data_IF_637476921243
#
_entry.id   IF_637476921243
#
_cell.length_a   1.000
_cell.length_b   1.000
_cell.length_c   1.000
_cell.angle_alpha   90.00
_cell.angle_beta   90.00
_cell.angle_gamma   90.00
#
_symmetry.space_group_name_H-M   'P 1'
#
loop_
_entity.id
_entity.type
_entity.pdbx_description
1 polymer ?
#
# COMPACT_ATOMS: atom_id res chain seq x y z
N UNK A 1 16.48 -12.89 -17.39
CA UNK A 1 15.13 -12.49 -17.85
C UNK A 1 14.48 -11.84 -18.23
N UNK A 2 13.32 -11.73 -18.59
CA UNK A 2 11.97 -10.76 -19.08
C UNK A 2 11.10 -10.26 -17.54
N UNK A 3 11.23 -9.29 -17.25
CA UNK A 3 10.14 -9.15 -16.16
C UNK A 3 8.96 -8.11 -16.60
N UNK A 4 7.98 -8.07 -16.19
CA UNK A 4 6.74 -7.25 -16.39
C UNK A 4 6.24 -6.56 -14.64
N UNK A 5 6.42 -5.34 -14.59
CA UNK A 5 5.57 -4.88 -13.42
C UNK A 5 4.28 -4.48 -13.43
N UNK A 6 3.44 -4.94 -13.16
CA UNK A 6 1.76 -3.96 -13.57
C UNK A 6 1.65 -2.98 -12.71
N UNK A 7 1.51 -1.70 -13.24
CA UNK A 7 1.18 -0.24 -12.59
C UNK A 7 1.34 0.82 -13.04
N UNK A 8 1.29 1.57 -12.07
CA UNK A 8 1.63 2.58 -12.57
C UNK A 8 2.36 3.95 -11.60
N UNK A 9 1.97 3.71 -10.34
CA UNK A 9 2.65 4.50 -9.14
C UNK A 9 3.81 4.97 -8.97
N UNK A 10 3.91 5.29 -7.79
CA UNK A 10 5.26 5.29 -7.18
C UNK A 10 5.77 4.21 -6.22
N UNK A 11 5.13 3.08 -5.91
CA UNK A 11 5.27 2.09 -5.68
C UNK A 11 5.88 1.12 -6.66
N UNK A 12 5.07 0.74 -7.61
CA UNK A 12 5.96 0.97 -8.78
C UNK A 12 7.22 1.03 -9.21
N UNK A 13 7.22 2.51 -9.71
CA UNK A 13 8.69 2.91 -9.64
C UNK A 13 9.92 2.28 -8.53
N UNK A 14 9.28 2.28 -7.36
CA UNK A 14 10.19 2.43 -6.12
C UNK A 14 11.21 0.71 -6.52
N UNK A 15 9.82 -0.41 -6.71
CA UNK A 15 9.93 -1.87 -7.32
C UNK A 15 10.38 -1.84 -8.43
N UNK A 16 10.21 -0.90 -9.64
CA UNK A 16 10.85 -1.30 -10.89
C UNK A 16 12.58 -0.55 -10.70
N UNK A 17 13.08 0.32 -9.93
CA UNK A 17 14.37 0.70 -9.19
C UNK A 17 15.00 -0.28 -8.44
N UNK A 18 14.00 -1.04 -7.80
CA UNK A 18 14.81 -1.99 -6.98
C UNK A 18 15.10 -3.21 -7.83
N UNK A 19 14.44 -3.67 -8.55
CA UNK A 19 14.34 -4.73 -9.48
C UNK A 19 15.53 -4.66 -10.10
N UNK A 20 15.90 -3.59 -11.17
CA UNK A 20 17.11 -3.25 -11.90
C UNK A 20 18.37 -3.42 -11.17
N UNK A 21 18.55 -3.70 -9.91
CA UNK A 21 19.51 -3.83 -8.99
C UNK A 21 19.95 -5.56 -9.34
N UNK A 22 18.91 -6.44 -9.75
CA UNK A 22 18.86 -7.87 -9.87
C UNK A 22 19.81 -8.39 -11.39
N UNK A 23 20.84 -8.72 -11.09
CA UNK A 23 21.49 -9.18 -12.29
C UNK A 23 21.12 -10.22 -13.44
N UNK A 24 20.26 -10.68 -12.93
CA UNK A 24 19.39 -11.91 -13.62
C UNK A 24 18.23 -11.01 -14.77
N UNK A 25 18.05 -9.60 -14.53
CA UNK A 25 16.88 -9.15 -15.37
C UNK A 25 17.70 -8.58 -16.36
N UNK A 26 17.02 -9.20 -17.61
CA UNK A 26 17.53 -8.83 -19.18
C UNK A 26 16.57 -7.54 -19.51
N UNK A 27 15.49 -7.48 -19.56
CA UNK A 27 14.80 -6.98 -19.82
C UNK A 27 13.41 -6.74 -18.67
N UNK A 28 13.03 -5.57 -19.04
CA UNK A 28 12.30 -4.62 -17.19
C UNK A 28 11.35 -3.69 -18.07
N UNK A 29 9.94 -4.47 -18.13
CA UNK A 29 8.84 -3.40 -18.73
C UNK A 29 7.59 -3.11 -17.80
N UNK A 30 6.71 -1.93 -17.47
CA UNK A 30 6.31 -1.54 -16.71
C UNK A 30 4.54 -1.28 -17.62
N UNK A 31 3.70 -1.75 -17.31
CA UNK A 31 2.06 -1.51 -17.61
C UNK A 31 1.32 -1.14 -16.56
N UNK A 32 0.90 0.33 -16.80
CA UNK A 32 1.11 0.94 -18.10
C UNK A 32 2.37 1.43 -17.61
N UNK A 33 2.55 2.03 -16.61
CA UNK A 33 4.10 2.75 -15.98
C UNK A 33 3.87 4.38 -16.13
N UNK A 34 4.98 4.90 -16.00
CA UNK A 34 4.43 6.54 -15.81
C UNK A 34 5.64 7.33 -16.43
N UNK A 35 5.35 8.33 -16.36
CA UNK A 35 6.91 9.30 -16.90
C UNK A 35 8.44 9.25 -16.20
N UNK A 36 8.57 8.67 -14.95
CA UNK A 36 9.98 8.09 -14.46
C UNK A 36 9.75 6.84 -14.76
N UNK A 37 9.16 6.17 -14.49
CA UNK A 37 9.20 4.42 -14.80
C UNK A 37 10.10 4.48 -16.05
N UNK A 38 9.69 5.48 -16.98
CA UNK A 38 10.29 5.37 -18.33
C UNK A 38 11.51 5.09 -18.69
N UNK A 39 11.97 5.69 -17.98
CA UNK A 39 13.54 6.40 -17.94
C UNK A 39 14.47 4.88 -17.30
N UNK A 40 13.48 4.00 -16.60
CA UNK A 40 14.02 2.95 -15.66
C UNK A 40 13.72 1.49 -16.96
N UNK A 41 12.58 1.38 -17.11
CA UNK A 41 11.72 0.39 -17.92
C UNK A 41 11.24 0.98 -18.85
N UNK A 42 10.76 0.01 -19.79
CA UNK A 42 9.95 -0.27 -21.19
C UNK A 42 8.46 0.39 -20.98
N UNK A 43 7.68 1.46 -20.94
CA UNK A 43 6.40 1.50 -20.23
C UNK A 43 5.83 0.36 -21.65
N UNK A 44 4.45 0.40 -21.16
CA UNK A 44 3.65 -0.72 -22.13
C UNK A 44 2.25 0.31 -21.80
N UNK A 45 1.47 0.66 -23.05
CA UNK A 45 0.19 1.21 -22.73
C UNK A 45 -1.00 0.66 -22.76
N UNK A 46 -0.81 -0.61 -21.78
CA UNK A 46 -2.09 -0.87 -21.20
C UNK A 46 -2.17 -1.03 -19.79
N UNK A 47 -3.72 -0.54 -19.49
CA UNK A 47 -4.02 -0.40 -18.21
C UNK A 47 -4.07 -1.33 -17.30
N UNK A 48 -3.61 -0.84 -16.24
CA UNK A 48 -3.46 -2.27 -15.11
C UNK A 48 -4.56 -3.18 -14.76
N UNK A 49 -6.06 -2.12 -14.86
CA UNK A 49 -7.42 -2.90 -15.03
C UNK A 49 -7.86 -3.99 -16.19
N UNK A 50 -7.13 -3.91 -17.39
CA UNK A 50 -7.04 -4.54 -18.55
C UNK A 50 -6.45 -6.00 -18.55
N UNK A 51 -7.27 -6.55 -17.49
CA UNK A 51 -6.01 -7.77 -17.38
C UNK A 51 -5.76 -9.06 -18.05
N UNK A 52 -6.72 -9.02 -19.43
CA UNK A 52 -7.40 -10.04 -20.24
C UNK A 52 -5.84 -9.28 -21.04
N UNK A 53 -5.91 -7.78 -21.79
CA UNK A 53 -4.69 -7.95 -22.49
C UNK A 53 -3.07 -7.50 -21.91
N UNK A 54 -3.11 -7.64 -20.40
CA UNK A 54 -2.16 -7.67 -19.77
C UNK A 54 -1.20 -9.25 -19.76
N UNK A 55 -2.20 -10.07 -19.74
CA UNK A 55 -2.03 -11.77 -19.76
C UNK A 55 -1.43 -12.00 -20.81
N UNK A 56 -2.23 -11.39 -22.02
CA UNK A 56 -2.38 -11.87 -23.73
C UNK A 56 -0.32 -11.14 -24.10
N UNK A 57 -0.40 -9.96 -23.89
CA UNK A 57 0.56 -9.34 -23.97
C UNK A 57 2.12 -10.26 -23.79
N UNK A 58 1.82 -10.13 -22.64
CA UNK A 58 2.73 -11.06 -21.57
C UNK A 58 3.19 -12.32 -22.29
N UNK A 59 2.05 -13.31 -22.55
CA UNK A 59 1.85 -14.07 -22.96
C UNK A 59 2.98 -14.23 -24.77
N UNK A 60 2.56 -13.07 -25.51
CA UNK A 60 3.11 -12.64 -27.13
C UNK A 60 4.44 -12.70 -26.62
N UNK A 61 4.81 -11.70 -26.01
CA UNK A 61 6.12 -11.59 -25.90
C UNK A 61 7.44 -12.43 -25.10
N UNK A 62 6.49 -13.23 -24.59
CA UNK A 62 7.29 -14.33 -23.39
C UNK A 62 7.78 -13.88 -22.61
N UNK A 63 7.04 -13.15 -21.23
CA UNK A 63 7.91 -12.55 -20.22
C UNK A 63 8.01 -13.89 -19.16
N UNK A 64 9.05 -13.68 -18.76
CA UNK A 64 9.47 -14.79 -17.94
C UNK A 64 9.21 -14.48 -16.32
N UNK A 65 8.13 -13.67 -15.96
CA UNK A 65 7.87 -13.34 -14.75
C UNK A 65 7.10 -11.58 -14.88
N UNK A 66 6.08 -12.12 -13.82
CA UNK A 66 5.02 -11.06 -13.89
C UNK A 66 5.18 -10.84 -12.41
N UNK A 67 5.05 -8.87 -12.05
CA UNK A 67 4.99 -8.52 -10.91
C UNK A 67 3.65 -7.90 -10.81
N UNK A 68 2.63 -8.25 -9.83
CA UNK A 68 1.14 -7.66 -10.30
C UNK A 68 0.99 -6.82 -8.69
N UNK A 69 1.27 -5.67 -8.47
CA UNK A 69 1.23 -4.65 -7.37
C UNK A 69 0.39 -3.79 -7.16
N UNK A 70 -0.60 -3.25 -7.89
CA UNK A 70 -1.79 -3.10 -7.22
C UNK A 70 -3.09 -4.14 -7.06
N UNK A 71 -4.01 -3.49 -6.33
CA UNK A 71 -5.05 -3.86 -5.48
C UNK A 71 -5.81 -4.71 -6.68
N UNK A 72 -6.52 -3.63 -7.61
CA UNK A 72 -7.56 -3.70 -8.58
C UNK A 72 -7.37 -4.73 -9.77
N UNK A 73 -6.31 -5.57 -10.68
CA UNK A 73 -5.83 -6.33 -11.07
C UNK A 73 -5.74 -8.14 -10.21
N UNK A 74 -5.50 -7.99 -8.90
CA UNK A 74 -5.37 -8.87 -8.03
C UNK A 74 -6.47 -9.79 -7.53
N UNK A 75 -7.33 -8.54 -7.78
CA UNK A 75 -8.99 -8.49 -7.20
C UNK A 75 -9.69 -8.87 -8.23
N UNK A 76 -9.47 -8.80 -9.90
CA UNK A 76 -9.59 -8.93 -10.86
C UNK A 76 -9.10 -10.53 -11.03
N UNK A 77 -8.44 -10.94 -10.82
CA UNK A 77 -7.69 -12.28 -11.09
C UNK A 77 -6.38 -12.41 -12.14
N UNK A 78 -5.80 -11.50 -12.11
CA UNK A 78 -4.67 -11.13 -13.30
C UNK A 78 -3.60 -12.75 -12.85
N UNK A 79 -3.18 -12.80 -11.22
CA UNK A 79 -2.63 -13.76 -11.19
C UNK A 79 -2.78 -15.47 -11.79
N UNK A 80 -4.65 -15.23 -11.72
CA UNK A 80 -4.62 -16.39 -12.11
C UNK A 80 -4.70 -16.83 -13.86
N UNK A 81 -4.86 -15.85 -14.21
CA UNK A 81 -4.94 -15.60 -15.91
C UNK A 81 -3.32 -15.66 -16.61
N UNK A 82 -2.67 -15.48 -15.78
CA UNK A 82 -0.79 -15.89 -16.44
C UNK A 82 -0.62 -17.17 -15.62
N UNK A 83 -1.31 -17.33 -15.09
CA UNK A 83 -1.25 -19.31 -14.24
C UNK A 83 -1.49 -19.76 -15.92
N UNK A 84 -2.64 -19.37 -15.92
CA UNK A 84 -3.31 -20.42 -17.13
C UNK A 84 -2.47 -20.13 -18.29
N UNK A 85 -1.66 -19.36 -18.47
CA UNK A 85 -1.30 -19.60 -19.99
C UNK A 85 0.45 -19.39 -19.66
N UNK A 86 0.70 -20.37 -18.09
CA UNK A 86 2.20 -20.81 -17.56
C UNK A 86 2.77 -19.75 -17.57
N UNK A 87 2.57 -18.68 -17.23
CA UNK A 87 3.52 -17.29 -16.68
C UNK A 87 3.49 -16.94 -15.40
N UNK A 88 4.35 -17.57 -14.67
CA UNK A 88 4.91 -17.24 -12.34
C UNK A 88 4.74 -15.94 -12.98
N UNK A 89 3.62 -15.26 -12.09
CA UNK A 89 3.17 -14.08 -11.43
C UNK A 89 3.73 -13.81 -9.72
N UNK A 90 3.84 -12.67 -9.20
CA UNK A 90 4.20 -12.30 -7.70
C UNK A 90 3.09 -11.60 -7.38
N UNK A 91 2.56 -12.19 -6.52
CA UNK A 91 0.59 -11.77 -6.26
C UNK A 91 -0.16 -12.82 -5.48
N UNK A 92 -0.99 -12.48 -4.46
CA UNK A 92 -2.04 -13.75 -4.74
C UNK A 92 -2.70 -13.74 -5.76
N UNK A 93 -3.41 -14.86 -5.74
CA UNK A 93 -4.36 -15.14 -6.77
C UNK A 93 -5.97 -14.73 -6.07
N UNK A 94 -7.14 -14.70 -7.07
CA UNK A 94 -8.06 -13.50 -6.75
C UNK A 94 -8.94 -14.28 -5.24
N UNK A 95 -8.92 -15.65 -5.01
CA UNK A 95 -9.16 -15.92 -3.70
C UNK A 95 -8.58 -15.44 -3.09
N UNK A 96 -7.33 -15.47 -2.89
CA UNK A 96 -6.71 -14.97 -1.28
C UNK A 96 -6.41 -13.51 -1.68
N UNK A 97 -6.96 -12.61 -2.71
CA UNK A 97 -6.62 -11.28 -3.16
C UNK A 97 -8.20 -10.72 -2.25
N UNK A 98 -9.21 -11.93 -1.75
CA UNK A 98 -10.12 -11.38 -1.08
C UNK A 98 -10.17 -10.55 0.33
N UNK A 99 -8.98 -11.19 0.85
CA UNK A 99 -8.49 -10.18 2.05
C UNK A 99 -8.82 -8.89 2.36
N UNK A 100 -7.93 -8.39 1.26
CA UNK A 100 -8.19 -6.56 0.92
C UNK A 100 -9.89 -6.53 0.12
N UNK A 101 -10.15 -6.90 -0.86
CA UNK A 101 -11.03 -7.05 -1.66
C UNK A 101 -12.41 -7.14 -0.72
N UNK A 102 -12.60 -7.71 0.08
CA UNK A 102 -13.67 -7.80 1.12
C UNK A 102 -13.55 -7.36 2.46
N UNK A 103 -13.72 -6.60 3.51
CA UNK A 103 -13.47 -6.21 4.84
C UNK A 103 -13.76 -7.32 5.37
N UNK A 104 -15.35 -7.60 5.01
CA UNK A 104 -16.67 -8.60 5.29
C UNK A 104 -15.74 -10.08 5.56
N UNK A 105 -15.07 -10.67 4.45
CA UNK A 105 -14.40 -11.53 4.70
C UNK A 105 -13.12 -11.50 5.46
N UNK A 106 -12.17 -10.39 5.32
CA UNK A 106 -11.37 -10.38 6.39
C UNK A 106 -11.76 -10.38 7.67
N UNK A 107 -12.75 -9.68 8.19
CA UNK A 107 -13.26 -9.48 9.55
C UNK A 107 -13.75 -10.71 10.03
N UNK A 108 -14.74 -11.58 9.19
CA UNK A 108 -15.18 -12.90 9.77
C UNK A 108 -14.15 -14.06 9.99
N UNK A 109 -12.79 -13.99 8.88
CA UNK A 109 -11.95 -14.63 8.70
C UNK A 109 -10.80 -14.39 10.12
N UNK A 110 -10.58 -13.20 10.84
CA UNK A 110 -10.19 -12.51 12.21
C UNK A 110 -11.05 -13.57 13.46
N UNK A 111 -12.48 -12.97 13.21
CA UNK A 111 -13.34 -13.68 14.29
C UNK A 111 -13.45 -15.35 14.47
N UNK A 112 -13.21 -16.17 13.27
CA UNK A 112 -13.14 -17.35 13.42
C UNK A 112 -11.85 -17.62 13.47
N UNK A 113 -11.03 -17.30 13.37
CA UNK A 113 -9.63 -17.61 13.55
C UNK A 113 -8.49 -17.30 15.02
N UNK A 114 -9.66 -16.61 15.56
CA UNK A 114 -9.42 -15.62 16.68
C UNK A 114 -7.77 -14.88 16.77
N UNK A 115 -7.74 -14.28 15.53
CA UNK A 115 -6.73 -12.93 15.33
C UNK A 115 -7.46 -11.69 15.97
N UNK A 116 -6.54 -10.89 16.74
CA UNK A 116 -7.12 -9.90 16.98
C UNK A 116 -7.42 -8.80 16.22
N UNK A 117 -8.56 -7.85 16.39
CA UNK A 117 -9.01 -7.12 15.65
C UNK A 117 -10.36 -6.19 16.62
N UNK A 118 -10.49 -4.83 15.93
CA UNK A 118 -11.88 -4.11 16.35
C UNK A 118 -12.85 -5.13 16.89
N UNK A 119 -13.82 -4.33 17.60
CA UNK A 119 -15.00 -5.47 17.78
C UNK A 119 -15.89 -4.92 16.62
N UNK A 120 -16.69 -5.84 15.88
CA UNK A 120 -17.19 -5.40 14.46
C UNK A 120 -18.72 -6.23 14.84
N UNK A 121 -19.57 -5.13 13.81
CA UNK A 121 -20.57 -6.11 13.24
C UNK A 121 -20.85 -5.69 11.32
N UNK A 122 -21.15 -6.37 11.07
CA UNK A 122 -21.39 -6.71 9.34
C UNK A 122 -22.90 -5.94 8.95
N UNK A 123 -23.11 -5.20 8.10
CA UNK A 123 -24.29 -4.94 7.30
C UNK A 123 -24.60 -5.01 5.96
N UNK A 124 -25.70 -5.81 5.14
CA UNK A 124 -26.32 -6.16 3.93
C UNK A 124 -27.59 -5.65 3.76
N UNK A 125 -28.37 -5.02 4.82
CA UNK A 125 -29.72 -4.33 5.12
C UNK A 125 -29.34 -2.89 5.82
N UNK A 126 -29.64 -1.82 5.08
CA UNK A 126 -29.26 -0.45 5.51
C UNK A 126 -30.12 -0.20 6.77
N UNK A 127 -31.27 -0.59 6.90
CA UNK A 127 -32.32 -0.26 7.96
C UNK A 127 -31.41 -0.43 9.69
N UNK A 128 -30.88 -1.94 9.26
CA UNK A 128 -30.51 -2.70 10.29
C UNK A 128 -29.31 -2.10 10.58
N UNK A 129 -27.89 -1.46 9.94
CA UNK A 129 -27.26 -0.89 10.03
C UNK A 129 -27.31 0.61 10.81
N UNK A 130 -28.67 1.27 10.19
CA UNK A 130 -29.16 2.12 10.80
C UNK A 130 -29.63 2.42 12.02
N UNK A 131 -30.19 1.32 12.49
CA UNK A 131 -30.70 1.29 13.77
C UNK A 131 -29.30 0.94 14.87
N UNK A 132 -28.65 -0.21 14.33
CA UNK A 132 -27.36 -0.28 14.87
C UNK A 132 -26.26 0.70 15.72
N UNK A 133 -26.01 1.63 14.37
CA UNK A 133 -25.63 3.05 14.50
C UNK A 133 -25.90 3.84 15.74
N UNK A 134 -27.50 4.06 15.76
CA UNK A 134 -28.04 4.40 16.62
C UNK A 134 -27.24 4.85 18.10
N UNK A 135 -27.10 3.26 18.78
CA UNK A 135 -27.01 3.25 20.13
C UNK A 135 -25.89 2.78 20.07
N UNK A 136 -25.32 2.63 18.88
CA UNK A 136 -23.62 2.17 19.10
C UNK A 136 -22.68 3.08 19.91
N UNK A 137 -21.61 2.62 20.80
CA UNK A 137 -21.12 3.82 21.64
C UNK A 137 -19.40 4.48 20.52
N UNK A 138 -19.85 5.50 20.64
CA UNK A 138 -18.85 6.65 19.66
C UNK A 138 -17.90 6.76 20.87
N UNK A 139 -16.52 7.12 19.65
CA UNK A 139 -16.35 7.07 18.38
C UNK A 139 -16.52 5.51 17.58
N UNK A 140 -16.86 5.34 16.64
CA UNK A 140 -16.90 4.59 15.69
C UNK A 140 -16.73 4.47 14.23
N UNK A 141 -16.05 3.16 13.63
CA UNK A 141 -15.75 3.57 12.18
C UNK A 141 -16.88 2.67 11.48
N UNK A 142 -16.88 3.49 9.85
CA UNK A 142 -17.29 3.14 9.20
C UNK A 142 -16.96 2.54 7.98
N UNK A 143 -16.85 1.43 7.68
CA UNK A 143 -16.09 0.75 6.76
C UNK A 143 -17.47 0.58 5.48
N UNK A 144 -16.89 0.61 4.29
CA UNK A 144 -17.31 0.01 3.04
C UNK A 144 -16.75 -0.88 2.59
N UNK A 145 -17.22 -2.23 2.44
CA UNK A 145 -16.86 -3.56 2.37
C UNK A 145 -15.79 -3.91 0.95
N UNK A 146 -15.97 -3.59 -0.36
CA UNK A 146 -14.77 -3.20 -0.81
C UNK A 146 -13.92 -2.20 -1.52
N UNK A 147 -13.35 -2.54 -2.07
CA UNK A 147 -12.17 -1.37 -2.50
C UNK A 147 -12.97 -0.17 -2.35
N UNK A 148 -12.23 0.65 -2.31
CA UNK A 148 -12.52 2.12 -2.45
C UNK A 148 -11.59 3.45 -2.14
N UNK A 149 -10.44 2.93 -2.42
CA UNK A 149 -9.00 3.63 -3.02
C UNK A 149 -8.89 4.60 -1.53
N UNK A 150 -9.19 3.77 -0.30
CA UNK A 150 -8.69 4.77 0.94
C UNK A 150 -9.88 5.59 1.38
N UNK A 151 -11.14 5.71 0.81
CA UNK A 151 -12.16 7.05 0.63
C UNK A 151 -13.27 5.91 1.75
N UNK A 152 -13.33 4.99 1.55
CA UNK A 152 -14.59 4.10 2.26
C UNK A 152 -14.37 3.63 4.29
N UNK A 153 -13.54 4.58 3.86
CA UNK A 153 -13.50 4.75 5.72
C UNK A 153 -13.36 5.89 6.16
N UNK A 154 -14.42 5.67 7.52
CA UNK A 154 -15.18 6.90 7.79
C UNK A 154 -15.00 6.92 9.85
N UNK A 155 -14.33 7.78 10.77
CA UNK A 155 -13.94 7.87 11.46
C UNK A 155 -15.72 8.66 12.21
N UNK A 156 -16.50 7.98 13.12
CA UNK A 156 -17.38 8.70 13.16
C UNK A 156 -17.34 9.16 14.86
N UNK A 157 -17.41 10.10 14.95
CA UNK A 157 -17.55 11.08 16.43
C UNK A 157 -18.52 10.59 16.99
N UNK A 158 -20.11 10.90 16.53
CA UNK A 158 -21.14 10.98 17.14
C UNK A 158 -22.36 9.72 16.37
N UNK A 159 -23.17 9.35 16.69
CA UNK A 159 -23.89 8.57 16.23
C UNK A 159 -24.67 9.19 14.84
N UNK A 160 -25.08 10.16 14.96
CA UNK A 160 -25.30 11.37 13.87
C UNK A 160 -24.39 11.46 12.47
N UNK A 161 -23.50 11.27 12.45
CA UNK A 161 -21.74 10.95 11.54
C UNK A 161 -22.05 9.65 11.14
N UNK A 162 -22.13 8.99 11.73
CA UNK A 162 -22.19 7.30 12.05
C UNK A 162 -23.81 7.21 10.88
N UNK A 163 -24.71 7.83 11.25
CA UNK A 163 -26.29 7.44 10.34
C UNK A 163 -25.94 7.81 9.12
N UNK A 164 -25.25 9.00 9.12
CA UNK A 164 -24.68 9.75 7.50
C UNK A 164 -23.73 9.12 6.82
N UNK A 165 -22.85 8.26 7.60
CA UNK A 165 -21.81 7.46 6.90
C UNK A 165 -22.71 6.23 5.95
N UNK A 166 -23.42 5.46 6.89
CA UNK A 166 -24.23 4.49 6.39
C UNK A 166 -25.18 4.86 5.30
N UNK A 167 -26.02 5.81 5.79
CA UNK A 167 -27.00 6.60 4.64
C UNK A 167 -26.10 6.65 3.34
N UNK A 168 -24.92 7.37 3.08
CA UNK A 168 -24.28 7.61 1.91
C UNK A 168 -23.69 6.47 1.58
N UNK A 169 -23.34 5.33 1.97
CA UNK A 169 -22.13 3.92 1.63
C UNK A 169 -23.79 3.55 0.81
N UNK A 170 -24.80 3.01 1.65
CA UNK A 170 -25.84 1.92 1.30
C UNK A 170 -27.10 2.25 0.36
N UNK A 171 -27.31 3.80 1.33
CA UNK A 171 -28.51 4.12 0.46
C UNK A 171 -28.45 5.16 -0.81
N UNK A 172 -26.90 5.90 -0.64
CA UNK A 172 -27.09 6.85 -1.79
C UNK A 172 -26.19 5.83 -2.85
N UNK A 173 -25.20 5.17 -2.45
CA UNK A 173 -24.65 3.93 -3.30
C UNK A 173 -22.89 4.69 -3.59
N UNK A 174 -22.35 5.80 -3.15
CA UNK A 174 -21.23 6.36 -3.13
C UNK A 174 -20.15 6.17 -3.13
N UNK A 175 -20.29 4.79 -2.92
CA UNK A 175 -18.87 3.62 -4.05
C UNK A 175 -19.10 2.79 -4.38
N UNK A 176 -20.51 2.92 -5.10
CA UNK A 176 -21.62 1.38 -6.07
C UNK A 176 -21.42 0.22 -5.12
N UNK A 177 -21.24 -0.81 -5.47
CA UNK A 177 -21.12 -2.30 -5.55
C UNK A 177 -20.57 -2.44 -3.93
N UNK A 178 -19.33 -1.77 -3.50
CA UNK A 178 -18.26 -1.92 -2.51
C UNK A 178 -19.46 -1.67 -1.54
N UNK A 179 -19.92 -0.14 -1.27
CA UNK A 179 -20.75 0.25 -0.61
C UNK A 179 -22.63 -0.39 -0.12
N UNK A 180 -22.36 -1.77 -1.05
CA UNK A 180 -23.81 -2.22 -0.41
C UNK A 180 -23.69 -3.16 0.41
N UNK A 181 -22.86 -3.27 1.38
CA UNK A 181 -22.31 -4.29 2.48
C UNK A 181 -21.45 -2.92 3.80
N UNK A 182 -21.84 -2.69 4.38
CA UNK A 182 -20.58 -1.85 5.70
C UNK A 182 -20.61 -2.87 6.85
N UNK A 183 -19.48 -2.22 7.17
CA UNK A 183 -18.68 -2.66 8.62
C UNK A 183 -18.41 -1.49 9.36
N UNK A 184 -19.35 -1.81 11.15
CA UNK A 184 -18.73 -1.09 11.54
C UNK A 184 -18.47 -1.63 12.72
N UNK A 185 -17.07 -0.51 13.66
CA UNK A 185 -16.10 -1.18 14.20
C UNK A 185 -16.27 -0.27 15.05
N UNK A 186 -15.49 -0.83 15.87
CA UNK A 186 -15.48 0.18 17.56
C UNK A 186 -14.02 0.66 16.95
N UNK A 187 -13.81 2.03 17.59
CA UNK A 187 -12.72 2.57 17.41
C UNK A 187 -11.23 2.18 18.11
N UNK A 188 -10.40 1.94 17.79
CA UNK A 188 -8.94 1.88 18.00
C UNK A 188 -8.30 2.90 18.52
N UNK A 189 -7.54 3.06 19.52
CA UNK A 189 -6.94 4.03 19.80
C UNK A 189 -5.13 3.19 20.22
N UNK A 190 -4.12 4.00 19.53
CA UNK A 190 -3.07 3.87 19.98
C UNK A 190 -2.29 3.98 18.69
N UNK A 191 -1.03 4.06 18.63
CA UNK A 191 0.05 4.51 17.19
C UNK A 191 -0.59 2.79 16.06
N UNK A 192 -0.51 3.36 14.74
CA UNK A 192 -0.27 2.58 13.81
C UNK A 192 0.86 2.44 13.50
N UNK A 193 1.03 1.65 12.72
CA UNK A 193 1.98 0.35 12.54
C UNK A 193 1.55 -0.10 11.21
N UNK A 194 1.95 -0.15 9.90
CA UNK A 194 2.45 -0.82 9.00
C UNK A 194 3.17 -1.60 8.65
N UNK A 195 3.11 -3.29 8.23
CA UNK A 195 4.50 -4.07 8.35
C UNK A 195 4.14 -5.03 6.89
N UNK A 196 4.90 -5.08 6.01
CA UNK A 196 4.53 -5.50 5.15
C UNK A 196 5.56 -6.85 5.30
N UNK A 197 4.35 -7.79 4.51
CA UNK A 197 5.50 -9.01 4.10
C UNK A 197 5.81 -9.95 3.56
N UNK A 198 7.11 -10.46 3.17
CA UNK A 198 6.44 -11.42 2.09
C UNK A 198 6.22 -12.71 2.83
N UNK A 199 5.21 -13.70 1.91
CA UNK A 199 4.31 -15.16 2.13
C UNK A 199 4.09 -15.60 1.42
N UNK A 200 4.89 -17.19 1.34
CA UNK A 200 4.25 -18.67 0.41
C UNK A 200 3.34 -19.17 0.36
N UNK A 201 2.90 -18.19 1.53
CA UNK A 201 1.10 -19.35 1.94
C UNK A 201 2.10 -20.18 3.11
N UNK A 202 2.93 -20.53 3.26
CA UNK A 202 3.29 -21.31 5.04
C UNK A 202 4.70 -20.76 5.65
N UNK A 203 5.44 -19.62 5.14
CA UNK A 203 6.88 -18.61 5.68
C UNK A 203 6.15 -17.68 5.64
N UNK A 204 6.63 -16.70 6.32
CA UNK A 204 6.19 -15.31 6.64
C UNK A 204 7.36 -14.60 6.68
N UNK A 205 7.78 -13.52 5.67
CA UNK A 205 9.42 -12.94 6.19
C UNK A 205 8.93 -10.73 5.89
N UNK A 206 8.55 -10.27 7.41
CA UNK A 206 8.07 -9.48 7.68
C UNK A 206 9.38 -8.01 6.93
N UNK A 207 9.22 -7.34 6.75
CA UNK A 207 10.12 -6.10 6.13
C UNK A 207 10.04 -5.06 7.09
N UNK A 208 11.40 -4.35 6.96
CA UNK A 208 11.38 -3.00 8.08
C UNK A 208 9.70 -2.20 8.29
N UNK A 209 8.93 -2.26 9.61
CA UNK A 209 7.65 -1.54 9.88
C UNK A 209 7.86 -0.30 9.48
N UNK A 210 6.92 0.58 8.91
CA UNK A 210 6.36 1.52 8.74
C UNK A 210 5.54 2.50 9.30
N UNK A 211 5.82 3.69 9.22
CA UNK A 211 4.69 4.65 9.85
C UNK A 211 4.09 5.31 8.53
N UNK A 212 3.01 5.61 8.11
CA UNK A 212 2.71 6.79 6.89
C UNK A 212 1.63 7.47 7.14
N UNK A 213 1.49 8.49 6.51
CA UNK A 213 0.51 9.84 7.31
C UNK A 213 -0.35 9.92 6.21
N UNK A 214 -1.47 9.21 7.05
CA UNK A 214 -2.48 9.19 5.76
C UNK A 214 -3.53 10.73 5.85
N UNK A 215 -3.53 11.38 6.35
CA UNK A 215 -4.02 12.56 6.50
C UNK A 215 -3.56 13.74 5.78
N UNK A 216 -3.97 14.74 4.96
CA UNK A 216 -4.12 15.35 3.84
C UNK A 216 -2.87 16.54 4.20
N UNK A 217 -3.50 16.88 5.14
CA UNK A 217 -2.97 18.48 6.71
C UNK A 217 -1.85 18.13 7.62
N UNK A 218 -1.16 18.70 7.75
CA UNK A 218 -0.07 18.87 9.31
C UNK A 218 -1.04 18.57 10.22
N UNK A 219 -0.63 17.70 11.06
CA UNK A 219 -0.85 17.55 12.73
C UNK A 219 -2.20 16.54 12.76
N UNK A 220 -2.15 15.68 11.25
CA UNK A 220 -2.91 14.87 11.03
C UNK A 220 -4.21 15.25 11.06
N UNK A 221 -4.42 16.22 10.29
CA UNK A 221 -5.89 17.11 10.00
C UNK A 221 -6.29 16.77 8.53
N UNK A 222 -7.37 17.41 7.90
CA UNK A 222 -8.08 17.26 6.67
C UNK A 222 -8.51 15.63 6.23
N UNK A 223 -8.34 15.04 5.11
CA UNK A 223 -9.13 14.17 4.72
C UNK A 223 -8.54 12.88 4.45
N UNK A 224 -8.24 12.21 4.53
CA UNK A 224 -7.56 10.90 4.42
C UNK A 224 -7.39 10.55 3.52
N UNK A 225 -5.92 10.35 2.78
CA UNK A 225 -5.45 10.43 1.24
C UNK A 225 -4.20 8.96 1.48
N UNK A 226 -4.06 8.17 -0.03
CA UNK A 226 -3.47 7.09 0.06
C UNK A 226 -2.27 7.18 1.21
N UNK A 227 -1.70 8.37 1.36
CA UNK A 227 -0.35 8.43 2.53
C UNK A 227 -0.02 9.26 1.72
N UNK A 228 0.51 10.72 2.62
CA UNK A 228 1.27 12.00 2.56
C UNK A 228 2.95 11.91 2.83
N UNK A 229 3.39 10.81 3.26
CA UNK A 229 4.60 10.57 3.54
C UNK A 229 4.93 10.01 4.63
N UNK A 230 5.91 9.28 4.65
CA UNK A 230 6.57 7.58 5.77
C UNK A 230 7.93 7.51 5.96
N UNK A 231 7.84 7.07 7.15
CA UNK A 231 8.90 6.78 7.59
C UNK A 231 9.46 5.28 7.61
N UNK A 232 10.32 4.73 8.14
CA UNK A 232 10.97 3.28 8.44
C UNK A 232 12.10 3.42 8.93
N UNK A 233 12.76 3.05 9.90
CA UNK A 233 11.53 1.96 10.59
C UNK A 233 10.22 2.45 11.73
N UNK A 234 9.49 1.98 12.40
CA UNK A 234 8.51 3.05 12.72
C UNK A 234 8.99 2.37 14.41
N UNK A 235 9.22 3.60 15.22
CA UNK A 235 9.72 3.04 16.49
C UNK A 235 8.49 2.45 17.71
N UNK A 236 7.55 2.37 17.41
CA UNK A 236 6.21 1.64 18.33
C UNK A 236 6.24 0.11 18.28
N UNK A 237 6.77 -0.38 16.94
CA UNK A 237 7.03 -1.45 16.55
C UNK A 237 8.45 -2.04 17.17
N UNK A 238 8.51 -2.28 18.32
CA UNK A 238 9.60 -2.62 19.40
C UNK A 238 9.75 -4.34 19.18
N UNK A 239 10.73 -5.36 19.23
CA UNK A 239 10.86 -6.42 19.00
C UNK A 239 9.78 -7.14 20.33
N UNK A 240 8.98 -6.65 20.83
CA UNK A 240 8.50 -7.11 21.86
C UNK A 240 6.99 -7.24 20.92
N UNK A 241 6.30 -5.91 20.55
CA UNK A 241 5.14 -6.19 19.56
C UNK A 241 5.59 -7.03 18.42
N UNK A 242 6.57 -6.91 17.69
CA UNK A 242 6.86 -7.89 16.68
C UNK A 242 6.80 -9.25 16.79
N UNK A 243 7.44 -9.56 18.14
CA UNK A 243 7.07 -10.96 18.65
C UNK A 243 5.84 -11.59 18.72
N UNK A 244 4.56 -10.57 19.46
CA UNK A 244 3.27 -10.70 19.55
C UNK A 244 2.70 -10.85 18.42
N UNK A 245 2.76 -9.92 17.43
CA UNK A 245 2.51 -9.95 16.00
C UNK A 245 2.51 -11.04 15.08
N UNK A 246 3.70 -11.23 15.23
CA UNK A 246 4.33 -13.03 14.80
C UNK A 246 3.37 -13.99 15.05
N UNK A 247 3.22 -14.61 16.62
CA UNK A 247 2.30 -15.00 17.54
C UNK A 247 0.73 -14.80 17.37
N UNK A 248 0.56 -13.84 17.48
CA UNK A 248 -1.01 -13.43 17.78
C UNK A 248 -1.67 -13.10 16.10
N UNK A 249 -1.06 -12.53 15.38
CA UNK A 249 -1.69 -12.33 13.73
C UNK A 249 -1.01 -12.60 12.56
N UNK A 250 0.25 -12.67 12.39
CA UNK A 250 0.71 -13.17 11.30
C UNK A 250 0.45 -14.39 10.95
N UNK A 251 1.37 -15.22 11.93
CA UNK A 251 1.15 -16.75 11.94
C UNK A 251 -0.24 -17.65 11.87
N UNK A 252 -1.43 -16.89 12.44
CA UNK A 252 -2.36 -16.99 12.29
C UNK A 252 -3.38 -16.73 11.12
N UNK A 253 -3.05 -15.66 11.02
CA UNK A 253 -3.39 -15.29 9.40
C UNK A 253 -3.07 -16.15 8.25
N UNK A 254 -1.98 -16.36 8.17
CA UNK A 254 -1.81 -17.72 6.93
C UNK A 254 -2.63 -18.86 7.32
N UNK A 255 -2.00 -19.66 8.72
CA UNK A 255 -3.03 -20.61 8.76
C UNK A 255 -4.60 -20.46 8.66
N UNK A 256 -5.54 -19.31 8.86
CA UNK A 256 -6.38 -18.84 8.23
C UNK A 256 -6.70 -18.91 6.62
N UNK A 257 -6.24 -18.45 6.36
CA UNK A 257 -6.23 -18.33 4.50
C UNK A 257 -6.03 -19.90 4.13
N UNK A 258 -4.78 -20.93 4.34
CA UNK A 258 -4.99 -22.25 4.09
C UNK A 258 -6.39 -22.69 4.80
N UNK A 259 -6.93 -22.45 5.75
CA UNK A 259 -7.70 -23.57 6.28
C UNK A 259 -8.90 -22.98 5.26
N UNK A 260 -9.14 -22.01 4.75
CA UNK A 260 -10.38 -21.06 3.91
C UNK A 260 -9.71 -21.70 2.76
N UNK A 261 -8.82 -22.40 1.89
CA UNK A 261 -8.31 -22.90 0.92
C UNK A 261 -7.93 -21.79 -0.09
N UNK A 262 -7.48 -20.27 0.78
CA UNK A 262 -7.51 -19.48 -0.29
C UNK A 262 -5.88 -18.98 0.22
N UNK A 263 -5.15 -20.18 0.44
CA UNK A 263 -3.30 -19.49 0.71
C UNK A 263 -2.91 -18.34 -0.08
N UNK A 264 -1.83 -17.25 1.15
CA UNK A 264 -2.01 -16.50 0.21
C UNK A 264 -0.22 -16.47 -0.10
N UNK A 265 -0.11 -15.92 -1.53
CA UNK A 265 1.26 -15.90 -1.93
C UNK A 265 1.75 -14.36 -2.22
N UNK A 266 2.67 -13.87 -2.06
CA UNK A 266 2.82 -12.34 -2.22
C UNK A 266 3.42 -11.53 -0.85
N UNK A 267 2.91 -10.35 -1.52
CA UNK A 267 3.27 -9.45 -0.17
C UNK A 267 1.91 -9.13 0.18
N UNK A 268 1.83 -9.35 1.81
CA UNK A 268 0.97 -8.91 2.50
C UNK A 268 1.15 -8.56 3.46
N UNK A 269 0.24 -6.94 3.46
CA UNK A 269 0.56 -5.92 4.30
C UNK A 269 -1.04 -5.54 5.37
N UNK A 270 -0.30 -5.54 6.52
CA UNK A 270 -0.67 -5.78 8.05
C UNK A 270 -1.04 -4.21 8.30
N UNK A 271 -1.88 -3.32 8.43
CA UNK A 271 -2.28 -2.30 9.26
C UNK A 271 -2.50 -2.74 10.16
N UNK A 272 -1.89 -2.08 11.23
CA UNK A 272 -1.79 -2.61 12.77
C UNK A 272 -2.48 -1.11 13.47
N UNK A 273 -2.79 -1.26 14.75
CA UNK A 273 -2.61 -0.52 15.91
C UNK A 273 -2.39 -1.27 17.13
N UNK A 274 -1.52 -0.50 17.68
CA UNK A 274 -0.86 -0.82 18.96
C UNK A 274 -1.43 -0.61 19.78
N UNK A 275 -2.41 -1.25 20.30
CA UNK A 275 -3.38 -0.51 21.69
C UNK A 275 -2.51 -0.92 23.17
N UNK A 276 -3.53 -0.57 24.25
CA UNK A 276 -2.87 -0.49 25.81
C UNK A 276 -2.91 -2.09 25.59
N UNK A 277 -3.53 -3.42 24.84
CA UNK A 277 -3.87 -4.51 24.85
C UNK A 277 -3.00 -5.23 24.28
N UNK A 278 -2.33 -4.65 23.39
CA UNK A 278 -1.66 -5.55 22.66
C UNK A 278 -1.98 -5.10 20.59
N UNK A 279 -1.34 -5.27 19.86
CA UNK A 279 -1.33 -5.65 18.52
C UNK A 279 -2.92 -6.04 17.94
N UNK A 280 -3.48 -5.09 17.32
CA UNK A 280 -4.54 -5.56 16.67
C UNK A 280 -4.65 -5.04 15.05
N UNK A 281 -5.38 -5.91 14.00
CA UNK A 281 -5.47 -5.56 12.86
C UNK A 281 -6.85 -4.26 12.64
N UNK A 282 -6.36 -3.69 11.97
CA UNK A 282 -7.39 -2.28 11.57
C UNK A 282 -7.78 -2.75 10.24
N UNK A 283 -6.83 -3.29 8.79
CA UNK A 283 -6.83 -3.90 7.96
C UNK A 283 -5.76 -4.95 7.73
N UNK A 284 -6.04 -5.55 6.08
CA UNK A 284 -5.07 -6.28 5.69
C UNK A 284 -5.23 -5.36 3.80
N UNK A 285 -3.91 -5.35 3.21
CA UNK A 285 -4.17 -5.37 1.77
C UNK A 285 -2.91 -6.53 1.13
N UNK A 286 -3.83 -7.00 -0.02
CA UNK A 286 -2.90 -7.69 -0.96
C UNK A 286 -1.74 -7.50 -1.39
N UNK A 287 -1.05 -6.43 -1.18
CA UNK A 287 0.03 -5.82 -1.96
C UNK A 287 1.05 -5.26 -1.36
N UNK A 288 1.73 -4.51 -1.94
CA UNK A 288 2.39 -3.53 -1.87
C UNK A 288 1.83 -2.30 -0.96
N UNK A 289 2.11 -1.01 0.08
CA UNK A 289 1.85 -0.20 0.23
C UNK A 289 2.27 0.87 -0.77
N UNK A 290 1.41 2.05 -0.64
CA UNK A 290 1.59 2.70 -1.61
C UNK A 290 1.61 4.31 0.06
N UNK A 291 2.48 5.19 0.28
CA UNK A 291 4.05 5.00 -0.32
C UNK A 291 4.72 4.32 0.60
N UNK A 292 4.65 3.09 1.51
CA UNK A 292 5.22 2.56 2.40
C UNK A 292 6.39 2.11 1.66
N UNK A 293 6.24 1.08 0.76
CA UNK A 293 7.29 0.75 -0.58
C UNK A 293 8.25 1.73 -0.69
N UNK A 294 8.29 2.92 -0.83
CA UNK A 294 8.69 3.75 -1.19
C UNK A 294 10.04 4.12 -0.16
N UNK A 295 9.62 3.92 0.84
CA UNK A 295 10.65 3.99 2.35
C UNK A 295 10.99 2.67 2.61
N UNK A 296 10.49 1.41 2.62
CA UNK A 296 10.79 0.28 3.17
C UNK A 296 12.12 -0.63 2.15
N UNK A 297 12.07 -0.56 0.58
CA UNK A 297 12.48 -1.02 -0.18
C UNK A 297 13.74 -0.51 -0.77
N UNK A 298 14.27 0.66 -0.40
CA UNK A 298 15.71 1.19 -0.29
C UNK A 298 16.46 1.09 1.28
N UNK A 299 15.94 0.18 2.03
CA UNK A 299 16.36 -0.12 3.14
C UNK A 299 16.82 -1.76 2.56
N UNK A 300 16.26 -2.51 1.82
CA UNK A 300 16.51 -3.80 1.50
C UNK A 300 17.58 -4.53 0.90
N UNK A 301 18.66 -5.30 1.20
CA UNK A 301 19.87 -5.57 0.70
C UNK A 301 19.75 -6.76 0.20
N UNK A 302 18.84 -7.74 0.41
CA UNK A 302 18.43 -9.16 -0.55
C UNK A 302 17.95 -8.30 -2.16
N UNK A 303 18.10 -9.51 -2.57
CA UNK A 303 18.01 -9.21 -4.55
C UNK A 303 16.36 -9.18 -4.51
N UNK A 304 15.72 -8.51 -5.17
CA UNK A 304 14.42 -8.29 -4.65
C UNK A 304 13.26 -9.47 -5.60
N UNK A 305 14.41 -9.67 -6.78
CA UNK A 305 13.41 -10.89 -7.83
C UNK A 305 13.98 -11.96 -7.10
N UNK A 306 14.47 -12.27 -6.68
CA UNK A 306 15.30 -13.95 -6.02
C UNK A 306 14.00 -13.92 -4.78
N UNK A 307 13.98 -13.09 -3.69
CA UNK A 307 13.05 -13.10 -3.01
C UNK A 307 11.61 -13.30 -3.55
N UNK A 308 11.16 -12.30 -4.33
CA UNK A 308 9.76 -12.65 -5.48
C UNK A 308 9.90 -14.23 -5.41
N UNK A 309 10.61 -14.45 -6.56
CA UNK A 309 10.76 -16.02 -7.21
C UNK A 309 10.52 -16.83 -6.19
N UNK A 310 11.25 -16.88 -5.06
CA UNK A 310 11.16 -17.77 -3.55
C UNK A 310 9.67 -17.47 -3.48
N UNK A 311 9.06 -16.95 -3.45
CA UNK A 311 7.59 -16.35 -2.27
C UNK A 311 6.96 -16.94 -3.69
N UNK A 312 6.90 -17.32 -4.76
CA UNK A 312 5.73 -17.77 -6.04
C UNK A 312 6.45 -18.93 -5.47
N UNK A 313 7.75 -19.42 -5.70
CA UNK A 313 8.16 -21.21 -6.13
C UNK A 313 7.80 -21.77 -4.64
N UNK A 314 7.14 -20.93 -3.73
CA UNK A 314 6.75 -21.56 -2.21
C UNK A 314 8.48 -22.25 -1.60
N UNK A 315 9.23 -21.43 -1.80
CA UNK A 315 10.87 -21.77 -1.26
C UNK A 315 11.02 -20.63 -0.11
N UNK A 316 10.18 -19.90 0.16
CA UNK A 316 10.88 -18.42 1.09
C UNK A 316 11.31 -18.79 2.56
N UNK A 317 11.18 -20.07 2.33
CA UNK A 317 11.59 -20.22 4.22
C UNK A 317 12.90 -20.41 3.97
N UNK A 318 14.07 -21.19 3.12
CA UNK A 318 15.39 -20.53 2.25
C UNK A 318 15.49 -19.61 2.11
N UNK A 319 14.67 -18.53 1.82
CA UNK A 319 14.98 -17.51 1.54
C UNK A 319 15.74 -16.53 2.03
N UNK A 320 17.16 -15.91 2.24
CA UNK A 320 17.92 -14.90 2.67
C UNK A 320 17.53 -13.95 2.16
N UNK A 321 16.10 -13.13 3.34
CA UNK A 321 15.84 -12.11 3.24
C UNK A 321 16.25 -10.84 4.48
N UNK A 322 16.82 -9.86 4.33
CA UNK A 322 17.67 -9.03 4.80
C UNK A 322 17.35 -7.24 4.26
N UNK A 323 17.62 -6.69 5.00
CA UNK A 323 17.36 -5.23 5.18
C UNK A 323 18.42 -4.76 6.12
N UNK A 324 19.14 -3.39 5.76
CA UNK A 324 20.59 -2.86 6.67
C UNK A 324 19.90 -2.12 7.68
N UNK A 325 20.46 -1.78 8.60
CA UNK A 325 20.63 -0.91 9.87
C UNK A 325 20.27 0.56 9.34
N UNK A 326 19.29 1.07 9.71
CA UNK A 326 19.48 2.87 9.16
C UNK A 326 17.70 2.70 9.24
N UNK A 327 17.42 3.84 8.69
CA UNK A 327 16.52 4.78 8.95
C UNK A 327 15.76 5.50 6.98
N UNK A 328 14.80 5.59 6.56
CA UNK A 328 14.01 6.37 5.74
C UNK A 328 12.96 7.04 5.66
N UNK A 329 12.78 7.36 4.64
CA UNK A 329 12.10 8.85 5.05
C UNK A 329 11.61 9.13 3.44
N UNK A 330 9.96 8.68 3.19
CA UNK A 330 9.56 9.55 2.01
C UNK A 330 8.22 10.70 2.06
N UNK A 331 9.09 11.40 1.66
CA UNK A 331 7.84 12.63 1.90
C UNK A 331 7.28 12.91 -0.22
N UNK A 332 5.53 12.64 0.40
CA UNK A 332 5.03 12.64 -0.71
C UNK A 332 4.61 14.32 -1.32
N UNK A 333 4.97 14.93 -2.76
CA UNK A 333 4.48 16.07 -2.86
C UNK A 333 3.54 15.78 -4.20
N UNK A 334 2.54 16.22 -3.89
CA UNK A 334 1.09 16.03 -4.55
C UNK A 334 0.13 17.37 -4.97
N UNK A 335 -0.43 17.41 -5.89
CA UNK A 335 -1.00 18.28 -6.47
C UNK A 335 -1.98 19.24 -5.98
N UNK A 336 -2.13 20.59 -5.61
CA UNK A 336 -3.23 21.06 -4.77
C UNK A 336 -4.40 20.95 -4.91
N UNK A 337 -4.95 20.51 -3.83
CA UNK A 337 -6.64 19.83 -3.61
C UNK A 337 -6.22 18.69 -3.61
N UNK A 338 -5.37 17.96 -3.62
CA UNK A 338 -5.77 16.36 -3.56
C UNK A 338 -5.98 16.06 -1.94
N UNK A 339 -7.14 15.45 -1.52
CA UNK A 339 -7.30 14.25 -2.16
C UNK A 339 -8.84 14.42 -2.95
N UNK A 340 -9.32 15.91 -3.19
CA UNK A 340 -10.48 16.49 -3.73
C UNK A 340 -10.17 16.61 -5.07
N UNK A 341 -10.70 17.47 -5.64
CA UNK A 341 -10.35 18.26 -7.00
C UNK A 341 -8.65 19.00 -7.14
N UNK A 342 -7.86 18.33 -8.31
CA UNK A 342 -6.54 18.49 -8.59
C UNK A 342 -6.60 19.25 -9.94
N UNK A 343 -5.92 20.35 -10.67
CA UNK A 343 -5.27 20.16 -11.91
C UNK A 343 -3.96 19.34 -12.20
N UNK A 344 -3.79 18.91 -13.59
CA UNK A 344 -2.90 18.24 -13.85
C UNK A 344 -2.03 19.50 -15.01
N UNK A 345 -1.03 18.46 -15.44
CA UNK A 345 -0.29 19.16 -16.67
C UNK A 345 0.78 20.11 -16.09
N UNK A 346 0.81 20.07 -14.64
CA UNK A 346 1.87 21.56 -14.38
C UNK A 346 3.27 20.91 -14.72
N UNK A 347 4.30 21.57 -15.30
CA UNK A 347 5.95 21.56 -15.33
C UNK A 347 6.09 21.48 -14.14
N UNK A 348 6.98 19.95 -13.86
CA UNK A 348 7.94 19.83 -12.82
C UNK A 348 9.71 19.79 -12.95
N UNK A 349 9.96 21.00 -12.21
CA UNK A 349 11.25 21.58 -12.12
C UNK A 349 12.69 20.81 -10.60
N UNK A 350 13.47 21.14 -10.66
CA UNK A 350 14.32 20.71 -9.91
C UNK A 350 14.53 18.94 -9.49
N UNK A 351 14.14 17.97 -10.64
CA UNK A 351 14.42 16.88 -10.07
C UNK A 351 15.68 16.47 -9.99
N UNK A 352 16.63 16.87 -11.06
CA UNK A 352 18.15 16.39 -11.26
C UNK A 352 19.19 16.95 -9.85
N UNK A 353 18.55 18.19 -9.13
CA UNK A 353 18.94 18.41 -7.87
C UNK A 353 18.52 17.82 -6.95
N UNK A 354 17.12 17.21 -6.76
CA UNK A 354 17.05 16.27 -5.38
C UNK A 354 17.26 14.64 -5.68
N UNK A 355 17.66 14.43 -7.33
CA UNK A 355 18.08 12.95 -7.03
C UNK A 355 19.40 12.84 -6.39
N UNK A 356 20.63 14.20 -6.68
CA UNK A 356 21.53 13.98 -5.89
C UNK A 356 21.98 13.59 -4.30
N UNK A 357 20.58 13.39 -3.94
CA UNK A 357 20.75 13.67 -2.16
C UNK A 357 19.31 12.13 -2.13
N UNK A 358 18.46 12.03 -2.73
CA UNK A 358 17.39 11.37 -2.71
C UNK A 358 17.03 10.50 -3.76
N UNK A 359 16.25 9.58 -3.34
CA UNK A 359 15.76 8.72 -4.53
C UNK A 359 14.43 9.43 -5.07
N UNK A 360 13.83 9.70 -6.18
CA UNK A 360 12.73 10.64 -6.45
C UNK A 360 11.67 9.27 -7.19
N UNK A 361 10.59 9.01 -6.54
CA UNK A 361 10.08 8.31 -7.16
C UNK A 361 8.68 8.57 -7.70
N UNK A 362 8.29 8.69 -9.00
CA UNK A 362 7.37 9.06 -9.88
C UNK A 362 6.06 8.46 -9.53
N UNK A 363 4.93 9.11 -9.34
CA UNK A 363 3.73 8.56 -8.73
C UNK A 363 2.80 9.30 -10.66
N UNK A 364 2.18 10.69 -10.03
CA UNK A 364 0.94 10.70 -11.03
C UNK A 364 1.66 12.07 -11.75
N UNK A 365 2.85 11.33 -12.68
CA UNK A 365 3.72 12.14 -13.49
C UNK A 365 3.64 11.67 -15.58
N UNK A 366 3.81 12.39 -16.39
CA UNK A 366 3.69 12.26 -17.75
C UNK A 366 4.99 12.84 -18.35
N UNK A 367 5.51 12.04 -18.92
CA UNK A 367 6.50 13.00 -19.88
C UNK A 367 5.96 13.52 -21.31
N UNK A 368 6.08 14.91 -21.81
CA UNK A 368 5.22 15.45 -23.17
C UNK A 368 6.39 14.50 -24.36
N UNK A 369 6.65 14.95 -25.19
CA UNK A 369 6.89 14.57 -26.36
C UNK A 369 8.45 15.35 -26.43
N UNK A 370 7.70 16.41 -25.70
CA UNK A 370 9.54 17.80 -25.67
C UNK A 370 10.57 16.62 -25.12
N UNK A 371 9.74 15.89 -24.01
CA UNK A 371 10.77 15.22 -23.26
C UNK A 371 10.43 16.27 -21.56
N UNK A 372 9.47 17.14 -21.46
CA UNK A 372 9.13 17.91 -20.31
C UNK A 372 8.15 16.68 -19.44
N UNK A 373 8.33 16.59 -18.09
CA UNK A 373 8.09 16.15 -17.13
C UNK A 373 6.80 17.07 -16.79
N UNK A 374 5.26 16.68 -16.50
CA UNK A 374 4.59 17.16 -15.55
C UNK A 374 3.67 16.62 -14.56
N UNK A 375 2.86 17.48 -14.31
CA UNK A 375 1.85 16.02 -13.09
C UNK A 375 0.60 15.63 -13.58
N UNK A 376 0.11 14.39 -13.50
CA UNK A 376 -0.61 13.70 -13.96
C UNK A 376 -1.60 12.88 -12.98
N UNK A 377 -1.70 12.99 -11.67
CA UNK A 377 -2.37 12.31 -10.50
C UNK A 377 -2.26 13.30 -9.38
N UNK A 378 -3.13 12.85 -8.36
CA UNK A 378 -3.39 13.77 -7.26
C UNK A 378 -1.67 13.38 -6.05
N UNK A 379 -1.41 12.70 -5.91
CA UNK A 379 0.53 12.35 -5.72
C UNK A 379 1.27 11.99 -6.77
N UNK A 380 1.92 13.21 -6.79
CA UNK A 380 3.24 13.18 -7.86
C UNK A 380 4.43 12.63 -7.57
N UNK A 381 5.26 13.07 -6.77
CA UNK A 381 6.18 12.50 -6.54
C UNK A 381 6.30 11.87 -5.07
N UNK A 382 7.16 10.89 -5.16
CA UNK A 382 7.89 10.60 -3.31
C UNK A 382 9.34 10.68 -3.48
N UNK A 383 9.08 11.68 -2.41
CA UNK A 383 11.16 12.25 -2.36
C UNK A 383 11.71 11.06 -1.30
N UNK A 384 12.60 10.26 -1.40
CA UNK A 384 13.12 9.60 -0.16
C UNK A 384 14.27 9.34 0.00
N UNK A 385 14.84 9.54 1.27
CA UNK A 385 15.72 9.87 1.52
C UNK A 385 16.37 8.14 2.66
N UNK A 386 17.31 7.84 2.46
CA UNK A 386 18.05 6.76 3.70
C UNK A 386 19.30 7.44 4.54
N UNK A 387 19.57 7.02 5.60
CA UNK A 387 20.10 7.45 6.41
C UNK A 387 20.77 6.51 7.50
N UNK A 388 21.52 6.57 8.48
CA UNK A 388 22.10 5.96 9.85
C UNK A 388 20.86 5.95 10.82
N UNK A 389 20.21 7.06 10.80
CA UNK A 389 19.03 7.53 11.74
C UNK A 389 18.37 7.95 11.15
N UNK A 390 16.68 8.31 12.19
CA UNK A 390 15.40 8.74 11.58
C UNK A 390 15.88 10.27 11.29
N UNK A 391 16.34 10.69 12.23
CA UNK A 391 16.53 12.35 11.80
C UNK A 391 16.82 12.99 10.89
N UNK A 392 18.30 12.33 10.66
CA UNK A 392 18.96 12.28 9.16
C UNK A 392 18.44 11.97 8.08
N UNK A 393 17.78 10.61 8.04
CA UNK A 393 16.63 10.58 6.55
C UNK A 393 15.40 11.41 6.75
N UNK A 394 15.01 12.14 7.59
CA UNK A 394 13.90 13.00 7.55
C UNK A 394 14.61 14.22 7.21
N UNK A 395 15.51 14.89 7.98
CA UNK A 395 16.19 15.95 7.16
C UNK A 395 16.25 16.50 5.61
N UNK A 396 17.11 15.01 5.03
CA UNK A 396 17.54 14.44 4.06
C UNK A 396 16.37 14.68 2.88
N UNK A 397 15.35 14.23 2.93
CA UNK A 397 14.38 14.01 2.27
C UNK A 397 13.49 15.27 2.25
N UNK A 398 13.86 16.07 2.90
CA UNK A 398 12.89 17.50 2.75
C UNK A 398 14.00 18.25 2.14
N UNK A 399 15.10 18.39 2.60
CA UNK A 399 16.01 19.16 2.10
C UNK A 399 15.98 18.69 0.10
N UNK A 400 16.23 17.55 -0.40
CA UNK A 400 15.88 17.04 -1.59
C UNK A 400 14.49 17.71 -2.46
N UNK A 401 13.53 17.42 -1.28
CA UNK A 401 12.01 17.98 -2.04
C UNK A 401 12.15 19.36 -2.24
N UNK A 402 13.09 19.91 -1.66
CA UNK A 402 12.96 21.64 -1.69
C UNK A 402 13.58 22.24 -2.56
N UNK A 403 14.31 20.80 -3.73
CA UNK A 403 14.46 21.48 -4.60
C UNK A 403 13.53 21.75 -5.39
N UNK A 404 12.28 21.11 -5.47
CA UNK A 404 11.11 19.82 -6.88
C UNK A 404 10.33 21.50 -7.13
N UNK A 405 9.67 21.68 -7.74
CA UNK A 405 8.49 22.60 -7.89
C UNK A 405 7.73 22.15 -9.04
N UNK A 406 6.74 22.31 -8.76
CA UNK A 406 5.50 22.94 -9.64
C UNK A 406 3.96 23.43 -8.96
N UNK A 407 3.31 24.43 -10.18
CA UNK A 407 2.46 24.98 -9.68
C UNK A 407 1.54 24.29 -8.82
N UNK A 408 1.05 24.85 -8.17
CA UNK A 408 0.11 24.63 -6.51
C UNK A 408 0.56 23.07 -6.11
N UNK A 409 1.74 22.93 -6.09
CA UNK A 409 2.74 21.90 -4.95
C UNK A 409 2.18 21.74 -3.84
N UNK A 410 1.61 20.64 -3.11
CA UNK A 410 1.18 20.44 -1.73
C UNK A 410 1.96 19.58 -1.17
N UNK A 411 2.53 19.45 0.24
CA UNK A 411 3.61 17.89 1.01
C UNK A 411 3.10 18.96 2.44
N UNK A 412 3.33 17.61 3.13
CA UNK A 412 3.39 17.77 4.42
C UNK A 412 4.59 18.27 5.43
N UNK A 413 4.59 19.09 6.21
CA UNK A 413 6.14 19.49 6.46
C UNK A 413 6.25 19.27 7.97
N UNK A 414 5.18 17.98 8.42
CA UNK A 414 5.53 17.09 9.59
C UNK A 414 5.74 15.21 9.83
N UNK A 415 6.22 14.89 8.71
CA UNK A 415 6.39 13.57 8.60
C UNK A 415 7.54 13.31 9.44
N UNK A 416 7.38 12.65 9.99
CA UNK A 416 7.92 11.64 10.84
C UNK A 416 7.82 12.21 12.44
N UNK A 417 7.00 13.42 12.38
CA UNK A 417 7.35 14.42 13.44
C UNK A 417 7.18 13.44 14.85
N UNK A 418 5.71 12.48 14.95
CA UNK A 418 5.43 11.79 15.75
C UNK A 418 6.49 10.48 16.22
N UNK A 419 7.06 9.92 15.46
CA UNK A 419 8.28 9.43 15.78
C UNK A 419 9.45 10.02 16.02
N UNK A 420 9.76 11.13 15.85
CA UNK A 420 10.79 11.61 16.80
C UNK A 420 10.34 11.94 18.44
N UNK A 421 9.00 12.49 18.26
CA UNK A 421 8.21 12.46 19.71
C UNK A 421 8.45 11.30 20.54
N UNK A 422 8.07 9.88 19.52
CA UNK A 422 8.32 8.92 20.37
C UNK A 422 10.29 7.69 21.00
N UNK A 423 10.92 8.97 20.00
CA UNK A 423 12.19 8.55 20.26
C UNK A 423 13.32 9.33 21.32
N UNK A 424 12.61 10.82 21.48
CA UNK A 424 12.90 11.19 22.82
C UNK A 424 12.36 11.58 23.47
#
# INVERSE_FOLDING_TARGET
MKVLVVGGGGREHAIVQKLRESREITALYCAPGNGGIARDAVCVPIKATDVEAIADWAAAEKMDYVVVTPDDPLCLGLVDLLAARGIPAFGPDRAAARIEGSKVFAKDLMRRYGIPTARYETFDDVEAALAYVRTAPCPVVVKADGLALGKGVLICETNAQAEEAVTEMMRHGKFGASGSRVVVEAFLEGPEVSVLCFTDGTAIRPMAASMDHKRALDGDRGLNTGGMGVIAPNPYYTPEVAARCMEEIFLPTLAAMRAEGCPFHGCLYFGLMITRDGPKVIEYNCRFGDPETQAVLPLMESDLLTVMRATTEGTLSQADVRFRDGASCCVVLASGGYPEKYETGKPIAGLAEAEKTARVYHAGTKALEDGTLVTSGGRVLGVTAVADDLPAAIRLAYEAADHIRFDGLHRREDIGARALRALG
#
